data_IF_641458324271
#
_entry.id   IF_641458324271
#
_cell.length_a   1.000
_cell.length_b   1.000
_cell.length_c   1.000
_cell.angle_alpha   90.00
_cell.angle_beta   90.00
_cell.angle_gamma   90.00
#
_symmetry.space_group_name_H-M   'P 1'
#
loop_
_entity.id
_entity.type
_entity.pdbx_description
1 polymer ?
#
# COMPACT_ATOMS: atom_id res chain seq x y z
N UNK A 1 11.13 11.96 5.85
CA UNK A 1 12.19 12.51 6.35
C UNK A 1 11.96 14.19 6.89
N UNK A 2 11.00 15.19 6.63
CA UNK A 2 10.65 15.89 7.43
C UNK A 2 10.02 16.13 9.03
N UNK A 3 9.23 15.00 8.74
CA UNK A 3 8.78 14.87 9.51
C UNK A 3 9.46 14.43 11.26
N UNK A 4 10.67 14.12 10.49
CA UNK A 4 11.68 13.36 11.88
C UNK A 4 12.45 14.53 12.23
N UNK A 5 12.51 15.51 11.65
CA UNK A 5 13.66 16.77 11.25
C UNK A 5 12.82 17.66 12.52
N UNK A 6 11.37 17.45 12.65
CA UNK A 6 10.84 18.65 13.43
C UNK A 6 11.12 18.56 14.64
N UNK A 7 11.58 19.65 15.83
CA UNK A 7 11.51 19.43 17.05
C UNK A 7 10.57 18.62 18.20
N UNK A 8 9.58 18.52 17.75
CA UNK A 8 8.72 17.90 18.39
C UNK A 8 8.84 16.34 18.34
N UNK A 9 9.53 15.45 17.38
CA UNK A 9 9.53 14.35 17.12
C UNK A 9 10.31 13.74 18.31
N UNK A 10 10.23 12.71 18.84
CA UNK A 10 10.92 12.04 19.78
C UNK A 10 10.69 10.75 19.67
N UNK A 11 10.77 10.12 18.14
CA UNK A 11 11.25 8.89 17.95
C UNK A 11 10.34 7.62 18.05
N UNK A 12 8.53 8.39 17.76
CA UNK A 12 7.54 7.75 17.53
C UNK A 12 7.14 7.14 16.17
N UNK A 13 7.00 5.90 16.00
CA UNK A 13 7.11 5.22 14.76
C UNK A 13 5.75 6.08 13.98
N UNK A 14 6.40 5.87 12.56
CA UNK A 14 5.43 6.47 11.43
C UNK A 14 4.83 5.21 10.73
N UNK A 15 3.81 5.41 10.38
CA UNK A 15 2.50 4.68 9.78
C UNK A 15 2.14 5.71 9.00
N UNK A 16 1.76 5.40 7.54
CA UNK A 16 1.02 5.79 7.03
C UNK A 16 -0.10 4.79 6.55
N UNK A 17 -1.42 4.78 7.36
CA UNK A 17 -2.11 4.50 7.96
C UNK A 17 -3.32 3.81 6.52
N UNK A 18 -3.51 4.08 5.49
CA UNK A 18 -4.24 4.54 4.53
C UNK A 18 -3.52 4.91 3.32
N UNK A 19 -3.23 4.30 1.74
CA UNK A 19 -2.65 5.26 0.74
C UNK A 19 -3.19 4.37 -0.36
N UNK A 20 -3.71 4.90 -1.40
CA UNK A 20 -4.80 5.00 -2.55
C UNK A 20 -3.35 5.14 -3.76
N UNK A 21 -2.25 5.06 -3.85
CA UNK A 21 -1.32 4.99 -4.47
C UNK A 21 -0.71 3.44 -5.09
N UNK A 22 -1.23 3.40 -6.54
CA UNK A 22 -1.24 2.10 -6.81
C UNK A 22 -0.41 1.73 -8.10
N UNK A 23 0.78 2.30 -8.15
CA UNK A 23 1.57 1.98 -9.14
C UNK A 23 3.04 1.57 -8.88
N UNK A 24 2.61 -0.10 -8.38
CA UNK A 24 3.31 -1.03 -7.38
C UNK A 24 4.56 -1.68 -8.23
N UNK A 25 4.29 -1.72 -9.55
CA UNK A 25 5.27 -2.29 -10.90
C UNK A 25 6.40 -1.18 -10.89
N UNK A 26 6.06 0.40 -10.65
CA UNK A 26 7.36 1.07 -10.84
C UNK A 26 7.83 1.18 -9.61
N UNK A 27 9.36 1.31 -9.97
CA UNK A 27 10.86 1.43 -9.24
C UNK A 27 10.54 2.35 -8.02
N UNK A 28 10.04 3.71 -8.19
CA UNK A 28 9.84 4.31 -7.20
C UNK A 28 8.25 4.40 -6.69
N UNK A 29 7.91 3.86 -6.12
CA UNK A 29 6.49 4.04 -5.27
C UNK A 29 6.49 4.33 -4.01
N UNK A 30 4.60 4.56 -3.56
CA UNK A 30 4.54 4.99 -1.94
C UNK A 30 5.25 3.91 -1.34
N UNK A 31 4.95 2.65 -1.33
CA UNK A 31 4.88 1.66 -0.11
C UNK A 31 6.57 1.40 -0.68
N UNK A 32 7.22 1.33 -1.28
CA UNK A 32 8.61 1.90 -1.26
C UNK A 32 9.72 2.51 -0.72
N UNK A 33 8.74 3.63 -1.09
CA UNK A 33 9.57 5.08 -0.11
C UNK A 33 9.07 4.49 1.15
N UNK A 34 7.84 4.68 1.88
CA UNK A 34 7.89 4.09 3.23
C UNK A 34 8.37 3.51 3.87
N UNK A 35 8.73 2.01 3.29
CA UNK A 35 9.49 1.14 3.93
C UNK A 35 10.67 1.29 4.02
N UNK A 36 11.07 1.76 2.75
CA UNK A 36 13.00 2.06 2.90
C UNK A 36 13.29 3.23 3.73
N UNK A 37 12.53 3.92 4.43
CA UNK A 37 12.72 4.78 5.78
C UNK A 37 12.18 4.38 7.10
N UNK A 38 11.62 2.61 6.71
CA UNK A 38 11.44 2.13 8.54
C UNK A 38 10.00 2.66 8.55
N UNK A 39 9.01 3.25 7.80
CA UNK A 39 7.86 3.43 7.62
C UNK A 39 6.93 2.51 7.75
N UNK A 40 5.85 2.63 7.68
CA UNK A 40 4.85 1.51 8.02
C UNK A 40 3.99 2.47 6.90
N UNK A 41 3.06 1.17 5.28
CA UNK A 41 2.25 1.78 4.74
C UNK A 41 0.92 1.16 4.77
N UNK A 42 0.09 1.80 4.49
CA UNK A 42 -1.26 0.65 4.47
C UNK A 42 -2.14 1.08 3.23
N UNK A 43 -2.30 -0.33 2.78
CA UNK A 43 -2.64 -0.22 1.44
C UNK A 43 -4.47 -0.17 1.39
N UNK A 44 -4.42 0.89 0.68
CA UNK A 44 -6.55 1.72 0.72
C UNK A 44 -7.22 1.20 -0.69
N UNK A 45 -7.78 0.41 -1.03
CA UNK A 45 -7.95 -0.23 -2.54
C UNK A 45 -9.34 0.25 -2.34
N UNK A 46 -10.18 1.43 -2.65
CA UNK A 46 -11.78 0.94 -2.56
C UNK A 46 -12.08 1.38 -4.50
N UNK A 47 -13.13 0.81 -4.60
CA UNK A 47 -13.51 0.91 -5.48
C UNK A 47 -13.71 1.98 -6.38
N UNK A 48 -12.98 2.50 -7.34
CA UNK A 48 -13.62 3.43 -8.61
C UNK A 48 -14.64 3.29 -9.19
N UNK A 49 -15.09 4.70 -9.86
CA UNK A 49 -15.92 4.59 -11.10
C UNK A 49 -15.74 3.68 -12.18
N UNK A 50 -16.75 3.22 -12.33
CA UNK A 50 -16.49 2.05 -13.80
C UNK A 50 -15.88 0.46 -13.32
N UNK A 51 -15.73 0.63 -12.29
CA UNK A 51 -15.02 -0.44 -11.42
C UNK A 51 -16.15 -1.52 -10.95
N UNK A 52 -15.44 -3.30 -11.36
CA UNK A 52 -16.66 -4.48 -11.10
C UNK A 52 -16.42 -4.39 -9.41
N UNK A 53 -17.37 -5.49 -8.93
CA UNK A 53 -16.86 -6.17 -7.72
C UNK A 53 -15.69 -6.95 -7.36
N UNK A 54 -14.76 -7.18 -8.28
CA UNK A 54 -13.71 -7.53 -8.18
C UNK A 54 -12.69 -6.37 -7.31
N UNK A 55 -13.17 -5.22 -7.73
CA UNK A 55 -12.03 -4.25 -7.32
C UNK A 55 -12.68 -3.73 -5.69
N UNK A 56 -11.74 -3.11 -5.17
CA UNK A 56 -11.54 -2.75 -4.04
C UNK A 56 -11.76 -3.52 -2.51
N UNK A 57 -10.69 -3.40 -1.72
CA UNK A 57 -10.85 -4.63 -0.49
C UNK A 57 -12.09 -3.44 0.41
N UNK A 58 -11.69 -2.25 0.41
CA UNK A 58 -12.58 -1.36 1.36
C UNK A 58 -14.12 -0.96 0.47
N UNK A 59 -14.75 -1.37 -0.11
CA UNK A 59 -16.02 -1.36 -1.17
C UNK A 59 -17.02 -2.63 -0.93
N UNK A 60 -17.74 -2.35 -0.61
CA UNK A 60 -18.63 -3.91 -0.08
C UNK A 60 -19.65 -3.51 -1.44
N UNK A 61 -20.34 -4.85 -1.60
CA UNK A 61 -19.37 -6.14 -1.20
C UNK A 61 -18.22 -6.25 -1.96
N UNK A 62 -17.44 -7.20 -1.14
CA UNK A 62 -15.80 -7.16 -1.23
C UNK A 62 -15.86 -8.96 -1.49
N UNK A 63 -15.21 -8.89 -2.91
CA UNK A 63 -14.65 -9.66 -2.86
C UNK A 63 -13.06 -9.91 -2.50
N UNK A 64 -13.22 -10.95 -1.51
CA UNK A 64 -11.36 -11.50 -0.58
C UNK A 64 -10.47 -11.64 -1.43
N UNK A 65 -10.70 -12.06 -2.70
CA UNK A 65 -9.61 -12.98 -3.59
C UNK A 65 -9.00 -11.83 -4.21
N UNK A 66 -7.73 -12.35 -4.83
CA UNK A 66 -6.36 -11.27 -5.82
C UNK A 66 -7.19 -10.90 -6.83
N UNK A 67 -8.33 -10.70 -7.12
CA UNK A 67 -9.00 -10.93 -8.56
C UNK A 67 -8.97 -9.91 -9.54
N UNK A 68 -8.46 -8.56 -8.85
CA UNK A 68 -8.02 -7.38 -9.68
C UNK A 68 -6.79 -7.28 -10.16
N UNK A 69 -6.35 -6.51 -11.00
CA UNK A 69 -5.00 -6.00 -11.41
C UNK A 69 -4.53 -5.50 -9.87
N UNK A 70 -5.01 -4.28 -9.72
CA UNK A 70 -4.64 -3.76 -8.25
C UNK A 70 -4.01 -4.68 -7.47
N UNK A 71 -5.14 -5.75 -6.65
CA UNK A 71 -5.19 -6.51 -6.10
C UNK A 71 -3.70 -7.31 -6.56
N UNK A 72 -3.26 -7.43 -7.40
CA UNK A 72 -2.45 -9.08 -8.00
C UNK A 72 -0.84 -8.18 -7.95
N UNK A 73 -1.19 -6.58 -8.18
CA UNK A 73 0.20 -5.87 -7.57
C UNK A 73 0.99 -5.47 -6.75
N UNK A 74 -0.42 -5.05 -6.07
CA UNK A 74 0.27 -5.22 -4.48
C UNK A 74 0.64 -6.26 -4.18
N UNK A 75 0.15 -7.49 -3.90
CA UNK A 75 0.62 -8.65 -3.57
C UNK A 75 1.81 -9.41 -3.83
N UNK A 76 2.10 -8.90 -5.34
CA UNK A 76 3.30 -9.37 -6.09
C UNK A 76 4.54 -8.75 -5.44
N UNK A 77 4.20 -7.05 -5.34
CA UNK A 77 5.12 -6.37 -4.52
C UNK A 77 5.54 -6.39 -2.69
N UNK A 78 4.39 -6.42 -2.18
CA UNK A 78 4.48 -7.20 -1.07
C UNK A 78 5.18 -8.80 -0.87
N UNK A 79 5.22 -9.56 -2.39
CA UNK A 79 6.05 -10.59 -1.59
C UNK A 79 7.90 -10.39 -2.38
N UNK A 80 7.74 -9.48 -2.76
CA UNK A 80 8.81 -8.89 -2.98
C UNK A 80 9.50 -8.14 -1.58
N UNK A 81 9.29 -7.88 -1.66
CA UNK A 81 9.71 -6.97 -0.27
C UNK A 81 9.90 -8.04 0.81
N UNK A 82 8.82 -8.57 1.01
CA UNK A 82 9.06 -9.72 2.45
C UNK A 82 9.90 -10.93 2.30
N UNK A 83 10.39 -11.54 0.96
CA UNK A 83 10.89 -12.29 0.57
C UNK A 83 9.99 -13.70 0.23
N UNK A 84 8.75 -13.96 0.46
CA UNK A 84 7.79 -14.91 0.20
C UNK A 84 7.61 -15.18 -1.27
N UNK A 85 7.69 -16.50 -0.95
CA UNK A 85 7.33 -17.56 -2.36
C UNK A 85 5.90 -17.47 -2.68
N UNK A 86 5.36 -16.63 -3.12
CA UNK A 86 4.05 -17.28 -3.43
C UNK A 86 3.49 -18.80 -4.36
#
# INVERSE_FOLDING_TARGET
>A
DQVRAQAAYRDQPILFNEDDHFDFEKPDNNMLAAVSRYAGWGYFDYRMADEGFDDGYQSVPVNWGIASDRKRGFFDLLAKVTGANP
#
